data_IF_055048015849
#
_entry.id   IF_055048015849
#
_cell.length_a   1.000
_cell.length_b   1.000
_cell.length_c   1.000
_cell.angle_alpha   90.00
_cell.angle_beta   90.00
_cell.angle_gamma   90.00
#
_symmetry.space_group_name_H-M   'P 1'
#
loop_
_entity.id
_entity.type
_entity.pdbx_description
1 polymer ?
#
# COMPACT_ATOMS: atom_id res chain seq x y z
N UNK A 1 -51.00 84.47 16.94
CA UNK A 1 -49.73 85.07 16.37
C UNK A 1 -49.13 83.55 15.53
N UNK A 2 -48.57 83.43 14.43
CA UNK A 2 -48.40 82.31 13.71
C UNK A 2 -46.71 82.84 13.68
N UNK A 3 -45.93 81.72 13.64
CA UNK A 3 -44.63 81.15 13.00
C UNK A 3 -43.24 80.86 13.45
N UNK A 4 -43.17 78.94 12.89
CA UNK A 4 -42.08 78.51 13.23
C UNK A 4 -41.39 78.82 11.79
N UNK A 5 -39.75 78.55 12.04
CA UNK A 5 -38.69 77.50 13.02
C UNK A 5 -37.45 77.99 12.84
N UNK A 6 -36.72 77.04 13.32
CA UNK A 6 -35.48 77.39 13.07
C UNK A 6 -34.25 76.62 14.62
N UNK A 7 -33.63 75.72 14.52
CA UNK A 7 -33.04 75.28 15.66
C UNK A 7 -31.24 75.29 15.22
N UNK A 8 -30.09 75.20 14.91
CA UNK A 8 -29.09 74.57 15.22
C UNK A 8 -28.55 73.43 16.63
N UNK A 9 -28.25 72.53 16.31
CA UNK A 9 -27.21 71.85 15.57
C UNK A 9 -25.75 72.15 15.88
N UNK A 10 -25.30 71.18 17.15
CA UNK A 10 -24.19 70.80 17.78
C UNK A 10 -24.10 69.38 17.30
N UNK A 11 -23.02 69.41 16.34
CA UNK A 11 -22.53 67.61 16.40
C UNK A 11 -21.47 67.61 16.69
N UNK A 12 -20.90 66.76 17.34
CA UNK A 12 -20.22 65.88 18.38
C UNK A 12 -19.25 65.38 17.04
N UNK A 13 -17.95 65.94 16.76
CA UNK A 13 -17.09 65.13 15.86
C UNK A 13 -16.20 63.87 16.35
N UNK A 14 -17.11 62.89 16.33
CA UNK A 14 -16.29 61.33 16.61
C UNK A 14 -15.88 60.99 16.01
N UNK A 15 -14.61 61.56 14.80
CA UNK A 15 -14.17 61.13 13.52
C UNK A 15 -12.45 61.14 13.53
N UNK A 16 -12.06 60.34 13.71
CA UNK A 16 -10.47 60.25 13.38
C UNK A 16 -9.50 58.58 13.71
N UNK A 17 -10.23 58.76 14.82
CA UNK A 17 -9.53 57.47 15.04
C UNK A 17 -9.35 55.77 15.12
N UNK A 18 -10.76 55.74 14.84
CA UNK A 18 -10.90 54.51 14.46
C UNK A 18 -10.84 53.28 12.95
N UNK A 19 -10.85 54.72 11.88
CA UNK A 19 -10.12 54.27 10.90
C UNK A 19 -8.47 53.87 10.94
N UNK A 20 -7.61 54.41 10.83
CA UNK A 20 -6.47 53.88 11.33
C UNK A 20 -5.83 52.87 11.78
N UNK A 21 -6.73 52.38 12.99
CA UNK A 21 -6.38 50.94 13.51
C UNK A 21 -6.96 49.83 13.02
N UNK A 22 -8.00 50.21 12.29
CA UNK A 22 -8.22 48.98 11.40
C UNK A 22 -7.92 48.83 10.27
N UNK A 23 -7.08 49.86 9.42
CA UNK A 23 -6.19 49.34 8.45
C UNK A 23 -4.70 48.78 8.11
N UNK A 24 -4.37 49.16 9.20
CA UNK A 24 -2.97 48.27 9.60
C UNK A 24 -3.07 46.73 10.32
N UNK A 25 -4.09 46.84 11.29
CA UNK A 25 -4.43 45.74 12.20
C UNK A 25 -5.15 44.81 11.34
N UNK A 26 -5.84 44.27 10.47
CA UNK A 26 -5.95 43.80 9.50
C UNK A 26 -5.18 42.90 8.64
N UNK A 27 -4.08 44.03 8.08
CA UNK A 27 -3.01 42.97 7.32
C UNK A 27 -2.14 42.22 8.15
N UNK A 28 -1.61 42.91 8.67
CA UNK A 28 -0.85 42.09 10.26
C UNK A 28 -1.75 41.06 10.81
N UNK A 29 -2.68 40.70 11.03
CA UNK A 29 -3.21 39.84 11.40
C UNK A 29 -3.35 39.30 10.19
N UNK A 30 -3.88 38.72 9.36
CA UNK A 30 -3.98 38.20 7.90
C UNK A 30 -2.45 37.79 7.71
N UNK A 31 -1.42 38.21 7.41
CA UNK A 31 -0.18 38.06 7.78
C UNK A 31 0.26 37.47 8.54
N UNK A 32 0.03 37.73 9.95
CA UNK A 32 -0.06 36.19 10.99
C UNK A 32 -0.50 35.27 10.86
N UNK A 33 -1.59 34.56 10.39
CA UNK A 33 -2.27 33.96 10.00
C UNK A 33 -1.79 32.94 9.23
N UNK A 34 -1.02 33.97 7.75
CA UNK A 34 -0.48 32.95 6.76
C UNK A 34 0.80 32.77 7.08
N UNK A 35 1.66 33.44 7.72
CA UNK A 35 2.94 32.92 8.55
C UNK A 35 2.84 31.61 9.29
N UNK A 36 2.02 31.90 10.71
CA UNK A 36 1.68 30.32 10.71
C UNK A 36 1.05 29.08 10.44
N UNK A 37 -0.14 29.39 9.36
CA UNK A 37 -0.31 28.33 8.37
C UNK A 37 1.12 27.73 7.61
N UNK A 38 1.86 29.18 7.14
CA UNK A 38 2.33 27.98 6.44
C UNK A 38 3.82 27.22 7.36
N UNK A 39 3.69 28.16 8.57
CA UNK A 39 4.77 27.13 9.20
C UNK A 39 4.73 26.02 10.11
N UNK A 40 3.27 25.81 10.42
CA UNK A 40 2.61 24.77 10.70
C UNK A 40 2.15 23.60 9.45
N UNK A 41 2.61 24.38 8.21
CA UNK A 41 2.59 23.38 7.32
C UNK A 41 4.03 23.14 6.42
N UNK A 42 5.11 23.81 7.60
CA UNK A 42 6.53 23.23 7.11
C UNK A 42 7.10 22.93 7.84
N UNK A 43 6.41 23.11 9.54
CA UNK A 43 7.06 22.65 10.66
C UNK A 43 6.53 21.63 11.40
N UNK A 44 6.98 20.29 10.42
CA UNK A 44 7.85 18.80 10.72
C UNK A 44 9.16 19.01 9.99
N UNK A 45 9.72 19.07 11.14
CA UNK A 45 11.49 18.30 10.64
C UNK A 45 11.57 17.28 10.06
N UNK A 46 10.50 16.86 9.00
CA UNK A 46 11.22 15.35 8.09
C UNK A 46 10.11 15.79 7.01
N UNK A 47 11.11 15.29 5.88
CA UNK A 47 9.79 15.24 4.87
C UNK A 47 8.69 14.35 4.86
N UNK A 48 7.73 14.78 4.37
CA UNK A 48 6.29 13.81 4.41
C UNK A 48 6.71 12.49 3.69
N UNK A 49 6.44 11.04 4.83
CA UNK A 49 6.91 9.89 4.26
C UNK A 49 6.35 9.81 2.81
N UNK A 50 6.92 9.66 1.66
CA UNK A 50 6.65 8.83 0.25
C UNK A 50 5.62 7.84 0.71
N UNK A 51 4.70 7.59 0.00
CA UNK A 51 3.64 6.17 0.23
C UNK A 51 4.53 4.75 -0.25
N UNK A 52 4.46 4.06 0.60
CA UNK A 52 5.44 2.72 0.73
C UNK A 52 5.04 2.28 -0.15
N UNK A 53 6.16 1.28 -1.15
CA UNK A 53 5.49 0.49 -2.35
C UNK A 53 5.09 -0.85 -2.13
N UNK A 54 3.76 -0.74 -2.75
CA UNK A 54 2.98 -2.34 -2.32
C UNK A 54 3.72 -3.33 -3.31
N UNK A 55 4.05 -4.05 -2.69
CA UNK A 55 4.23 -5.75 -2.74
C UNK A 55 3.50 -6.59 -3.39
N UNK A 56 3.06 -7.61 -4.38
CA UNK A 56 2.37 -8.24 -4.09
C UNK A 56 2.70 -9.67 -4.35
N UNK A 57 2.50 -10.29 -3.41
CA UNK A 57 3.33 -11.79 -3.14
C UNK A 57 2.27 -12.99 -3.14
N UNK A 58 2.65 -13.70 -4.21
CA UNK A 58 1.85 -15.10 -4.76
C UNK A 58 2.76 -16.10 -4.11
N UNK A 59 1.55 -17.20 -3.14
CA UNK A 59 2.04 -18.11 -2.86
C UNK A 59 0.97 -19.42 -2.56
N UNK A 60 1.79 -21.12 -2.58
CA UNK A 60 0.74 -21.71 -2.33
C UNK A 60 -0.37 -21.73 -1.33
N UNK A 61 -1.52 -22.18 -1.39
CA UNK A 61 -2.87 -22.03 -0.13
C UNK A 61 -2.08 -22.79 0.94
N UNK A 62 -1.34 -24.30 1.35
CA UNK A 62 -0.94 -24.19 2.61
C UNK A 62 0.55 -23.38 3.01
N UNK A 63 1.04 -22.73 2.05
CA UNK A 63 2.15 -21.62 2.56
C UNK A 63 1.89 -20.36 2.81
N UNK A 64 0.55 -20.14 2.32
CA UNK A 64 0.11 -18.48 2.62
C UNK A 64 -0.39 -18.44 4.16
N UNK A 65 -0.84 -19.33 5.50
CA UNK A 65 -0.72 -18.57 6.46
C UNK A 65 1.25 -18.44 7.02
N UNK A 66 2.16 -19.09 6.99
CA UNK A 66 3.17 -19.34 6.72
C UNK A 66 3.28 -17.50 6.66
N UNK A 67 3.40 -17.55 5.44
CA UNK A 67 4.43 -16.63 4.32
C UNK A 67 3.43 -15.15 4.72
N UNK A 68 2.23 -14.75 5.36
CA UNK A 68 1.29 -14.18 6.06
C UNK A 68 1.93 -13.60 6.90
N UNK A 69 2.40 -14.35 8.20
CA UNK A 69 2.84 -14.22 9.68
C UNK A 69 4.46 -13.55 9.33
N UNK A 70 5.00 -14.17 8.34
CA UNK A 70 6.21 -13.69 8.00
C UNK A 70 6.73 -12.42 7.11
N UNK A 71 5.30 -12.02 6.46
CA UNK A 71 5.16 -10.79 5.63
C UNK A 71 5.17 -9.55 6.66
N UNK A 72 4.13 -10.14 7.81
CA UNK A 72 3.48 -9.31 8.85
C UNK A 72 4.92 -8.72 9.85
N UNK A 73 5.87 -9.70 10.44
CA UNK A 73 6.91 -9.79 10.44
C UNK A 73 8.03 -9.11 10.23
N UNK A 74 8.16 -8.71 8.99
CA UNK A 74 9.14 -7.77 8.32
C UNK A 74 8.38 -6.33 7.97
N UNK A 75 7.30 -6.41 7.97
CA UNK A 75 6.42 -4.83 8.21
C UNK A 75 6.67 -3.98 8.68
N UNK A 76 6.80 -4.90 9.89
CA UNK A 76 6.90 -4.11 11.45
C UNK A 76 8.49 -4.07 12.24
N UNK A 77 9.33 -5.00 11.10
CA UNK A 77 10.73 -4.92 11.56
C UNK A 77 11.65 -3.43 10.53
N UNK A 78 12.71 -3.42 11.62
CA UNK A 78 13.75 -2.06 10.86
C UNK A 78 13.85 -2.10 9.92
N UNK A 79 13.73 -3.64 9.38
CA UNK A 79 14.17 -3.37 7.46
C UNK A 79 13.63 -3.09 6.70
N UNK A 80 12.39 -2.63 6.82
CA UNK A 80 10.89 -2.00 6.30
C UNK A 80 11.37 -0.87 6.71
N UNK A 81 12.25 -0.05 7.53
CA UNK A 81 12.05 1.27 8.00
C UNK A 81 13.19 2.21 6.94
N UNK A 82 13.33 3.27 6.40
CA UNK A 82 14.22 4.05 6.00
C UNK A 82 14.91 4.65 7.32
N UNK A 83 16.02 5.59 6.93
CA UNK A 83 16.71 6.39 7.86
C UNK A 83 15.90 7.44 8.65
N UNK A 84 15.12 7.87 7.86
CA UNK A 84 13.75 8.97 8.53
C UNK A 84 12.76 8.36 9.44
N UNK A 85 12.67 6.88 9.34
CA UNK A 85 11.76 6.64 10.08
C UNK A 85 10.34 5.79 9.24
N UNK A 86 10.34 6.15 8.18
CA UNK A 86 9.13 6.15 7.08
C UNK A 86 9.46 4.47 6.53
N UNK A 87 8.21 4.13 6.47
CA UNK A 87 8.21 2.43 5.80
C UNK A 87 8.49 2.68 4.75
N UNK A 88 9.54 1.22 3.84
CA UNK A 88 9.82 1.36 2.71
C UNK A 88 9.21 0.30 2.08
N UNK A 89 8.14 -0.27 2.26
CA UNK A 89 7.22 -1.06 1.54
C UNK A 89 6.17 -2.17 2.34
N UNK A 90 5.22 -2.10 1.52
CA UNK A 90 3.66 -2.99 2.09
C UNK A 90 3.78 -4.18 1.06
N UNK A 91 3.43 -5.34 2.22
CA UNK A 91 3.01 -6.89 1.37
C UNK A 91 2.12 -7.33 1.33
N UNK A 92 1.22 -7.45 0.44
CA UNK A 92 0.40 -8.04 -0.40
C UNK A 92 -0.23 -9.66 -0.18
N UNK A 93 -0.07 -10.51 0.84
CA UNK A 93 -0.23 -12.25 0.97
C UNK A 93 -1.19 -12.38 -0.09
N UNK A 94 -1.42 -13.41 -1.11
CA UNK A 94 -2.59 -14.32 -1.24
C UNK A 94 -1.79 -15.20 -2.03
N UNK A 95 -3.10 -16.43 -2.76
CA UNK A 95 -3.04 -17.43 -3.07
C UNK A 95 -3.14 -18.12 -3.86
N UNK A 96 -2.77 -18.93 -4.88
CA UNK A 96 -3.61 -19.86 -5.50
C UNK A 96 -2.81 -21.03 -6.12
N UNK A 97 -3.86 -22.17 -6.35
CA UNK A 97 -2.79 -23.33 -6.60
C UNK A 97 -1.63 -23.55 -7.79
N UNK A 98 -0.37 -24.11 -7.44
CA UNK A 98 0.53 -24.15 -8.19
C UNK A 98 0.53 -24.63 -10.09
N UNK A 99 -0.67 -25.17 -10.13
CA UNK A 99 -1.33 -26.00 -11.42
C UNK A 99 -1.25 -24.64 -12.11
N UNK A 100 -2.09 -23.92 -11.84
CA UNK A 100 -3.36 -22.55 -12.49
C UNK A 100 -1.80 -21.39 -11.97
N UNK A 101 -0.89 -21.26 -11.52
CA UNK A 101 -0.35 -20.32 -11.43
C UNK A 101 0.94 -20.43 -12.72
N UNK A 102 1.82 -22.06 -12.71
CA UNK A 102 2.31 -22.80 -13.39
C UNK A 102 1.43 -22.42 -14.58
N UNK A 103 0.61 -22.48 -15.07
CA UNK A 103 -0.10 -22.44 -16.60
C UNK A 103 -0.32 -20.85 -16.58
N UNK A 104 -0.26 -20.15 -15.65
CA UNK A 104 -0.95 -18.91 -16.03
C UNK A 104 0.60 -18.01 -16.68
N UNK A 105 1.46 -18.34 -15.76
CA UNK A 105 2.96 -17.97 -16.08
C UNK A 105 3.12 -18.49 -17.60
N UNK A 106 3.11 -19.19 -18.00
CA UNK A 106 3.30 -20.26 -18.82
C UNK A 106 3.10 -20.23 -20.17
N UNK A 107 1.86 -19.89 -20.35
CA UNK A 107 1.12 -19.52 -21.34
C UNK A 107 -0.16 -18.86 -21.55
N UNK A 108 -0.35 -17.97 -20.53
CA UNK A 108 -1.39 -17.02 -20.25
C UNK A 108 -0.45 -16.39 -19.32
N UNK A 109 0.27 -15.54 -19.92
CA UNK A 109 0.73 -14.63 -19.56
C UNK A 109 0.35 -13.02 -19.87
N UNK A 110 0.18 -12.95 -20.89
CA UNK A 110 -0.69 -11.90 -21.68
C UNK A 110 -2.07 -11.60 -20.91
N UNK A 111 -3.02 -12.39 -20.68
CA UNK A 111 -4.48 -11.73 -19.89
C UNK A 111 -4.29 -11.50 -18.64
N UNK A 112 -3.22 -11.41 -18.07
CA UNK A 112 -2.91 -10.49 -16.79
C UNK A 112 -2.93 -9.44 -17.12
N UNK A 113 -2.53 -8.45 -18.09
CA UNK A 113 -2.67 -6.81 -18.60
C UNK A 113 -3.81 -6.73 -19.12
N UNK A 114 -4.05 -7.54 -20.41
CA UNK A 114 -4.83 -7.48 -21.19
C UNK A 114 -6.30 -8.49 -21.26
N UNK A 115 -7.10 -8.91 -19.91
CA UNK A 115 -7.92 -9.77 -20.22
C UNK A 115 -8.78 -10.09 -21.57
N UNK A 116 -8.38 -10.92 -22.77
CA UNK A 116 -9.08 -11.20 -23.97
C UNK A 116 -10.41 -12.01 -23.69
N UNK A 117 -10.99 -12.64 -22.85
CA UNK A 117 -12.16 -13.41 -22.43
C UNK A 117 -12.17 -14.07 -21.67
N UNK A 118 -13.49 -14.84 -21.34
CA UNK A 118 -14.18 -15.12 -20.04
C UNK A 118 -13.10 -16.34 -19.36
N UNK A 119 -12.99 -17.14 -20.52
CA UNK A 119 -11.94 -18.53 -20.53
C UNK A 119 -11.11 -18.60 -19.92
N UNK A 120 -10.23 -18.11 -20.06
CA UNK A 120 -8.97 -17.30 -20.16
C UNK A 120 -8.26 -16.24 -18.78
N UNK A 121 -8.71 -16.07 -17.40
CA UNK A 121 -8.43 -14.93 -17.06
C UNK A 121 -7.84 -15.25 -15.58
N UNK A 122 -6.34 -14.96 -15.54
CA UNK A 122 -5.73 -15.36 -14.54
C UNK A 122 -6.20 -14.24 -13.33
N UNK A 123 -6.51 -13.41 -13.77
CA UNK A 123 -7.08 -11.97 -12.68
C UNK A 123 -8.02 -12.60 -11.87
N UNK A 124 -8.66 -12.99 -12.62
CA UNK A 124 -10.31 -13.85 -11.75
C UNK A 124 -9.35 -14.58 -11.11
N UNK A 125 -9.14 -15.89 -11.61
CA UNK A 125 -8.32 -17.33 -10.87
C UNK A 125 -7.34 -17.33 -9.93
N UNK A 126 -6.63 -17.05 -10.20
CA UNK A 126 -5.32 -16.45 -9.65
C UNK A 126 -5.21 -15.15 -8.57
N UNK A 127 -5.52 -14.14 -9.45
CA UNK A 127 -5.62 -12.74 -8.61
C UNK A 127 -4.59 -11.80 -9.48
N UNK A 128 -4.45 -10.33 -8.90
CA UNK A 128 -3.43 -9.87 -9.97
C UNK A 128 -1.78 -10.50 -9.90
N UNK A 129 -1.13 -9.84 -11.25
CA UNK A 129 -0.08 -10.38 -11.40
C UNK A 129 0.69 -10.20 -10.18
N UNK A 130 1.09 -10.74 -9.71
CA UNK A 130 2.53 -10.84 -8.60
C UNK A 130 3.70 -9.84 -8.75
N UNK A 131 4.06 -9.38 -7.92
CA UNK A 131 5.54 -8.95 -8.41
C UNK A 131 6.64 -10.28 -7.58
N UNK A 132 6.19 -10.60 -6.60
CA UNK A 132 6.84 -12.17 -5.52
C UNK A 132 6.20 -13.52 -6.11
N UNK A 133 6.72 -14.52 -6.55
CA UNK A 133 5.66 -15.79 -6.75
C UNK A 133 6.99 -16.64 -5.18
N UNK A 134 6.57 -17.04 -4.36
CA UNK A 134 7.20 -18.39 -3.44
C UNK A 134 6.23 -19.71 -3.67
N UNK A 135 6.47 -20.92 -4.68
CA UNK A 135 6.19 -21.70 -4.68
C UNK A 135 6.45 -22.76 -3.71
N UNK A 136 5.72 -23.38 -3.30
CA UNK A 136 6.12 -24.53 -2.14
C UNK A 136 7.24 -25.88 -2.95
N UNK A 137 7.33 -25.20 -3.79
CA UNK A 137 8.56 -26.39 -4.75
C UNK A 137 9.05 -25.40 -5.70
N UNK A 138 10.34 -25.86 -5.73
CA UNK A 138 11.38 -25.25 -6.72
C UNK A 138 11.14 -25.42 -8.24
N UNK A 139 10.62 -26.85 -8.01
CA UNK A 139 9.56 -27.75 -10.07
C UNK A 139 8.54 -27.13 -10.34
N UNK A 140 8.09 -26.13 -9.09
CA UNK A 140 7.09 -25.49 -10.25
C UNK A 140 7.44 -24.35 -10.89
N UNK A 141 8.37 -23.23 -9.95
CA UNK A 141 9.45 -22.73 -10.85
C UNK A 141 9.85 -22.53 -12.34
N UNK A 142 10.53 -23.84 -12.18
CA UNK A 142 11.08 -24.38 -13.72
C UNK A 142 10.30 -24.92 -14.46
N UNK A 143 9.13 -25.33 -14.38
CA UNK A 143 7.85 -25.75 -14.75
C UNK A 143 7.40 -24.49 -16.02
N UNK A 144 7.08 -23.31 -15.51
CA UNK A 144 6.74 -22.07 -15.40
C UNK A 144 7.47 -21.17 -16.69
N UNK A 145 8.84 -21.18 -16.17
CA UNK A 145 9.90 -20.89 -17.02
C UNK A 145 9.95 -21.38 -18.41
N UNK A 146 9.67 -22.92 -18.18
CA UNK A 146 10.28 -23.90 -19.46
C UNK A 146 9.48 -23.55 -20.71
N UNK A 147 8.20 -22.44 -21.30
CA UNK A 147 7.07 -22.59 -22.07
C UNK A 147 6.84 -21.35 -22.41
N UNK A 148 8.04 -20.05 -22.09
CA UNK A 148 7.64 -18.45 -22.78
C UNK A 148 7.31 -18.93 -23.63
N UNK A 149 6.35 -18.18 -24.53
CA UNK A 149 6.12 -18.23 -25.89
C UNK A 149 6.77 -16.79 -26.22
N UNK A 150 6.85 -16.73 -27.77
CA UNK A 150 7.16 -15.67 -28.39
C UNK A 150 6.42 -14.21 -27.72
N UNK A 151 5.42 -13.74 -27.23
CA UNK A 151 5.32 -12.84 -26.80
C UNK A 151 5.04 -12.98 -25.06
N UNK A 152 5.37 -12.67 -23.97
CA UNK A 152 5.29 -12.22 -22.72
C UNK A 152 5.45 -11.49 -22.40
N UNK A 153 4.58 -11.17 -21.62
CA UNK A 153 4.46 -9.68 -20.31
C UNK A 153 5.00 -9.95 -19.19
N UNK A 154 5.49 -11.12 -19.07
CA UNK A 154 5.82 -11.33 -17.58
C UNK A 154 7.12 -12.01 -17.50
N UNK A 155 8.40 -11.38 -17.12
CA UNK A 155 9.40 -12.12 -16.67
C UNK A 155 9.58 -12.96 -15.41
N UNK A 156 10.22 -14.33 -15.49
CA UNK A 156 10.51 -15.13 -14.02
C UNK A 156 11.48 -15.11 -14.16
N UNK A 157 12.06 -14.43 -13.33
CA UNK A 157 13.51 -14.44 -12.35
C UNK A 157 13.43 -15.27 -11.12
N UNK A 158 14.09 -16.10 -10.83
CA UNK A 158 13.64 -17.28 -9.76
C UNK A 158 15.47 -17.61 -9.38
N UNK A 159 15.19 -17.51 -7.61
CA UNK A 159 16.86 -17.14 -6.88
C UNK A 159 17.34 -19.29 -7.41
N UNK A 160 18.54 -19.47 -7.87
CA UNK A 160 18.66 -20.88 -8.17
C UNK A 160 18.99 -21.62 -6.70
N UNK A 161 19.17 -21.17 -5.92
CA UNK A 161 18.84 -21.73 -4.66
C UNK A 161 18.02 -21.57 -3.62
N UNK A 162 17.31 -23.11 -3.40
CA UNK A 162 16.00 -22.73 -2.23
C UNK A 162 16.24 -22.47 -0.68
N UNK A 163 15.94 -21.25 -0.24
CA UNK A 163 16.13 -20.90 1.28
C UNK A 163 14.97 -21.32 1.93
N UNK A 164 13.95 -22.67 1.60
CA UNK A 164 13.27 -23.45 2.63
C UNK A 164 13.32 -25.02 2.10
N UNK A 165 13.29 -26.13 3.17
CA UNK A 165 12.45 -27.43 2.85
C UNK A 165 11.86 -27.70 3.89
N UNK A 166 10.61 -28.07 3.12
CA UNK A 166 9.65 -29.18 3.83
C UNK A 166 9.47 -30.82 3.93
N UNK A 167 9.73 -31.84 4.95
CA UNK A 167 9.79 -33.10 4.54
C UNK A 167 8.44 -33.62 4.62
N UNK A 168 8.18 -34.48 3.43
CA UNK A 168 6.51 -35.24 3.19
C UNK A 168 6.77 -36.03 4.61
N UNK A 169 5.80 -36.01 5.93
CA UNK A 169 5.66 -36.71 6.72
C UNK A 169 3.69 -37.57 6.75
N UNK A 170 3.80 -38.46 7.10
CA UNK A 170 2.46 -39.06 7.44
C UNK A 170 2.03 -38.90 9.15
N UNK A 171 1.02 -37.62 9.14
CA UNK A 171 0.56 -37.23 10.56
C UNK A 171 0.05 -38.59 11.44
N UNK A 172 -0.15 -39.63 11.91
CA UNK A 172 -1.16 -40.42 12.55
C UNK A 172 -2.17 -40.11 13.46
N UNK A 173 -3.13 -39.53 13.68
CA UNK A 173 -3.86 -40.07 14.80
C UNK A 173 -3.18 -40.33 16.01
N UNK A 174 -3.18 -40.15 17.03
CA UNK A 174 -2.98 -41.00 18.44
C UNK A 174 -3.82 -42.27 19.15
N UNK A 175 -5.10 -42.24 18.43
CA UNK A 175 -6.04 -43.34 18.58
C UNK A 175 -6.15 -44.39 17.65
N UNK A 176 -4.72 -43.97 16.27
CA UNK A 176 -5.29 -44.94 14.88
C UNK A 176 -3.78 -45.37 15.48
N UNK A 177 -2.65 -45.17 15.85
CA UNK A 177 -1.55 -45.48 16.50
C UNK A 177 -1.12 -46.85 17.13
N UNK A 178 -2.40 -46.89 17.67
CA UNK A 178 -2.32 -48.38 18.50
C UNK A 178 -2.54 -49.73 18.36
N UNK A 179 -1.69 -50.20 17.61
CA UNK A 179 -1.28 -51.96 18.06
C UNK A 179 0.51 -51.82 17.97
N UNK A 180 0.99 -51.79 18.61
CA UNK A 180 2.36 -52.37 18.97
C UNK A 180 2.47 -53.99 19.28
N UNK A 181 2.74 -54.47 18.09
CA UNK A 181 3.17 -56.03 18.00
C UNK A 181 3.97 -56.17 19.11
N UNK A 182 3.42 -57.33 20.15
CA UNK A 182 4.42 -57.49 20.99
C UNK A 182 5.35 -58.94 20.44
#
# INVERSE_FOLDING_TARGET
LVRRPGGPGGLVPLTGRRRLAAVIGVPAVIAGLVATGLAVLHGGDGDPCTPPLELRLLTDPDLEPTLRKAAEAYLTSKANGTGDGCRRSGITVYSAGAAATVTAFSRQSDPWQRPTGEDTNPQRDIGPQPDIWIPASFASADRARLTSPERTYVSLEADPEPFAYSPVVLAVPQDLAAEPAA
#
